data_IF_311835800495
#
_entry.id   IF_311835800495
#
_cell.length_a   1.000
_cell.length_b   1.000
_cell.length_c   1.000
_cell.angle_alpha   90.00
_cell.angle_beta   90.00
_cell.angle_gamma   90.00
#
_symmetry.space_group_name_H-M   'P 1'
#
loop_
_entity.id
_entity.type
_entity.pdbx_description
1 polymer ?
#
# COMPACT_ATOMS: atom_id res chain seq x y z
N UNK A 1 26.40 -18.72 34.22
CA UNK A 1 26.47 -18.23 32.71
C UNK A 1 25.21 -17.07 33.18
N UNK A 2 25.19 -15.85 32.88
CA UNK A 2 23.96 -15.01 32.94
C UNK A 2 22.97 -15.26 32.06
N UNK A 3 21.47 -14.76 32.28
CA UNK A 3 20.31 -15.82 31.27
C UNK A 3 20.07 -14.19 31.40
N UNK A 4 18.72 -14.16 30.17
CA UNK A 4 18.37 -13.30 29.84
C UNK A 4 17.30 -12.78 30.96
N UNK A 5 16.80 -13.91 31.24
CA UNK A 5 15.73 -14.00 32.74
C UNK A 5 16.41 -13.43 33.65
N UNK A 6 17.68 -13.72 34.19
CA UNK A 6 18.39 -13.08 35.44
C UNK A 6 18.60 -11.20 35.35
N UNK A 7 18.35 -10.89 34.55
CA UNK A 7 17.91 -9.30 33.73
C UNK A 7 16.93 -8.73 34.91
N UNK A 8 17.06 -7.31 35.43
CA UNK A 8 16.08 -6.68 36.26
C UNK A 8 15.17 -6.37 34.99
N UNK A 9 13.56 -6.99 35.04
CA UNK A 9 12.66 -6.31 34.79
C UNK A 9 12.66 -5.08 33.86
N UNK A 10 12.96 -4.36 34.30
CA UNK A 10 13.30 -3.15 33.55
C UNK A 10 13.46 -2.75 32.17
N UNK A 11 15.27 -4.02 32.70
CA UNK A 11 15.79 -4.16 31.42
C UNK A 11 15.27 -5.04 30.33
N UNK A 12 14.74 -5.92 31.04
CA UNK A 12 14.12 -7.13 29.88
C UNK A 12 12.69 -6.23 29.42
N UNK A 13 12.05 -5.26 29.95
CA UNK A 13 10.75 -4.45 29.10
C UNK A 13 11.94 -3.59 27.64
N UNK A 14 12.71 -3.08 28.43
CA UNK A 14 13.03 -1.76 27.29
C UNK A 14 13.92 -3.01 26.31
N UNK A 15 14.56 -3.99 26.04
CA UNK A 15 14.74 -4.73 25.39
C UNK A 15 13.84 -5.13 24.32
N UNK A 16 12.26 -5.68 25.01
CA UNK A 16 11.31 -6.12 24.55
C UNK A 16 10.83 -4.72 23.51
N UNK A 17 10.78 -3.93 24.11
CA UNK A 17 10.40 -2.69 23.44
C UNK A 17 11.06 -2.19 22.02
N UNK A 18 12.69 -2.56 22.24
CA UNK A 18 13.35 -2.09 21.21
C UNK A 18 13.59 -3.26 20.01
N UNK A 19 13.20 -4.70 20.45
CA UNK A 19 13.05 -5.49 19.84
C UNK A 19 12.03 -5.48 18.60
N UNK A 20 10.85 -5.14 19.60
CA UNK A 20 8.94 -4.80 18.72
C UNK A 20 9.18 -4.06 17.93
N UNK A 21 10.20 -2.42 17.93
CA UNK A 21 10.03 -1.36 17.09
C UNK A 21 11.69 -1.93 16.46
N UNK A 22 12.21 -2.93 16.50
CA UNK A 22 13.08 -3.31 15.20
C UNK A 22 12.94 -3.42 13.78
N UNK A 23 13.52 -3.16 13.05
CA UNK A 23 12.75 -3.49 11.38
C UNK A 23 13.01 -5.09 11.63
N UNK A 24 12.59 -5.63 11.03
CA UNK A 24 12.30 -7.12 10.24
C UNK A 24 13.16 -7.72 9.07
N UNK A 25 13.33 -6.30 8.01
CA UNK A 25 13.40 -6.45 7.11
C UNK A 25 14.56 -4.90 6.72
N UNK A 26 15.77 -5.08 6.19
CA UNK A 26 16.21 -3.87 5.69
C UNK A 26 15.57 -3.63 4.04
N UNK A 27 15.56 -2.24 4.05
CA UNK A 27 15.03 -1.35 2.62
C UNK A 27 15.77 -2.03 1.22
N UNK A 28 15.42 -2.83 0.34
CA UNK A 28 16.36 -3.05 -0.81
C UNK A 28 16.96 -2.04 -1.56
N UNK A 29 18.07 -2.41 -1.86
CA UNK A 29 18.94 -1.37 -2.60
C UNK A 29 18.19 -1.28 -4.07
N UNK A 30 18.38 0.54 -4.16
CA UNK A 30 17.81 0.78 -5.16
C UNK A 30 18.74 0.39 -6.62
N UNK A 31 20.16 0.81 -6.18
CA UNK A 31 21.08 -0.20 -7.15
C UNK A 31 21.01 -1.38 -7.76
N UNK A 32 20.24 -2.52 -7.11
CA UNK A 32 19.86 -3.87 -7.72
C UNK A 32 19.59 -3.89 -9.33
N UNK A 33 20.06 -4.86 -9.83
CA UNK A 33 19.91 -5.22 -11.11
C UNK A 33 18.31 -5.30 -11.30
N UNK A 34 17.36 -5.35 -12.10
CA UNK A 34 15.74 -5.93 -12.44
C UNK A 34 16.10 -7.20 -12.51
N UNK A 35 16.52 -8.22 -12.29
CA UNK A 35 16.66 -9.55 -11.99
C UNK A 35 16.51 -9.90 -10.39
N UNK A 36 17.78 -9.26 -9.94
CA UNK A 36 18.43 -9.55 -8.55
C UNK A 36 16.92 -8.83 -7.97
N UNK A 37 16.42 -8.09 -8.25
CA UNK A 37 15.39 -7.19 -7.18
C UNK A 37 13.93 -8.17 -7.30
N UNK A 38 13.72 -8.57 -8.52
CA UNK A 38 12.69 -9.64 -8.32
C UNK A 38 12.96 -11.14 -8.11
N UNK A 39 14.31 -11.48 -7.60
CA UNK A 39 14.45 -13.12 -7.63
C UNK A 39 13.95 -12.82 -6.16
N UNK A 40 13.02 -14.07 -6.14
CA UNK A 40 12.73 -14.50 -4.98
C UNK A 40 10.80 -14.23 -4.69
N UNK A 41 10.77 -13.13 -5.62
CA UNK A 41 9.34 -12.37 -5.63
C UNK A 41 8.48 -12.94 -6.29
N UNK A 42 7.11 -13.05 -5.42
CA UNK A 42 6.38 -14.06 -6.27
C UNK A 42 5.00 -12.47 -6.33
N UNK A 43 3.76 -13.15 -7.02
CA UNK A 43 2.51 -12.70 -7.05
C UNK A 43 1.88 -13.42 -6.09
N UNK A 44 0.91 -12.61 -5.61
CA UNK A 44 -0.36 -13.50 -4.85
C UNK A 44 -1.34 -13.34 -5.50
N UNK A 45 -1.90 -14.55 -5.65
CA UNK A 45 -3.14 -14.40 -6.10
C UNK A 45 -4.46 -14.11 -5.67
N UNK A 46 -4.29 -14.41 -4.20
CA UNK A 46 -5.55 -13.82 -3.08
C UNK A 46 -4.98 -12.90 -1.79
N UNK A 47 -5.82 -12.44 -1.52
CA UNK A 47 -7.76 -12.31 -2.26
C UNK A 47 -7.27 -11.29 -3.05
N UNK A 48 -9.08 -11.86 -3.95
CA UNK A 48 -8.83 -11.27 -5.72
C UNK A 48 -9.09 -9.91 -4.91
N UNK A 49 -7.92 -8.56 -5.97
CA UNK A 49 -8.46 -7.30 -5.54
C UNK A 49 -9.71 -7.22 -6.47
N UNK A 50 -10.85 -6.26 -6.49
CA UNK A 50 -11.67 -6.04 -7.65
C UNK A 50 -11.18 -5.18 -8.82
N UNK A 51 -10.18 -4.63 -9.05
CA UNK A 51 -9.37 -4.17 -9.93
C UNK A 51 -9.03 -4.85 -11.79
N UNK A 52 -8.32 -4.74 -12.12
CA UNK A 52 -8.21 -4.92 -13.32
C UNK A 52 -7.33 -6.03 -13.25
N UNK A 53 -7.63 -7.66 -13.58
CA UNK A 53 -7.06 -8.88 -13.17
C UNK A 53 -5.31 -8.78 -13.52
N UNK A 54 -5.42 -8.35 -14.13
CA UNK A 54 -4.15 -8.49 -14.91
C UNK A 54 -2.65 -7.80 -13.65
N UNK A 55 -3.26 -6.80 -12.66
CA UNK A 55 -2.22 -5.78 -12.11
C UNK A 55 -1.58 -6.50 -10.94
N UNK A 56 -2.45 -8.00 -10.33
CA UNK A 56 -1.32 -8.34 -9.65
C UNK A 56 -0.47 -8.88 -9.84
N UNK A 57 -0.38 -9.62 -11.13
CA UNK A 57 0.65 -10.03 -11.75
C UNK A 57 2.06 -9.13 -11.52
N UNK A 58 2.24 -8.04 -11.84
CA UNK A 58 2.88 -7.06 -11.86
C UNK A 58 2.95 -6.54 -10.62
N UNK A 59 2.51 -6.97 -8.93
CA UNK A 59 3.15 -6.80 -7.77
C UNK A 59 3.78 -7.98 -7.33
N UNK A 60 4.90 -7.97 -7.11
CA UNK A 60 6.41 -8.80 -6.99
C UNK A 60 6.27 -8.25 -5.53
N UNK A 61 5.84 -9.53 -4.62
CA UNK A 61 5.72 -9.54 -3.04
C UNK A 61 7.44 -10.45 -2.89
N UNK A 62 8.18 -10.18 -1.48
CA UNK A 62 8.74 -11.19 -0.89
C UNK A 62 8.34 -12.16 -0.48
N UNK A 63 8.31 -13.20 -1.09
CA UNK A 63 7.49 -14.87 -0.04
C UNK A 63 8.89 -15.17 1.05
N UNK A 64 8.71 -14.88 2.08
CA UNK A 64 9.11 -15.65 3.24
C UNK A 64 8.29 -15.04 4.73
N UNK A 65 9.03 -15.97 5.67
CA UNK A 65 8.60 -16.45 7.25
C UNK A 65 9.12 -14.54 7.78
N UNK A 66 10.24 -14.20 7.34
CA UNK A 66 10.71 -13.37 8.28
C UNK A 66 9.88 -12.19 7.93
N UNK A 67 9.50 -11.97 6.28
CA UNK A 67 8.98 -10.35 6.29
C UNK A 67 7.26 -10.54 6.61
N UNK A 68 6.96 -11.51 7.37
CA UNK A 68 5.40 -12.10 7.47
C UNK A 68 4.84 -12.12 8.96
N UNK A 69 5.92 -12.55 9.86
CA UNK A 69 5.96 -12.55 10.97
C UNK A 69 6.13 -11.43 11.93
N UNK A 70 5.33 -11.10 12.60
CA UNK A 70 5.18 -9.67 13.26
C UNK A 70 6.17 -9.91 14.69
N UNK A 71 7.19 -8.65 14.49
CA UNK A 71 8.42 -8.88 14.94
C UNK A 71 8.33 -9.61 16.94
N UNK A 72 6.36 -9.21 17.71
CA UNK A 72 6.64 -9.75 18.59
C UNK A 72 6.27 -11.76 18.52
N UNK A 73 5.92 -12.24 17.20
CA UNK A 73 6.07 -13.42 17.49
C UNK A 73 6.67 -14.69 18.28
N UNK A 74 8.09 -13.93 18.06
CA UNK A 74 9.08 -14.80 18.55
C UNK A 74 8.78 -14.70 20.13
N UNK A 75 8.77 -13.64 20.35
CA UNK A 75 8.84 -13.20 22.12
C UNK A 75 7.30 -13.98 22.54
N UNK A 76 6.66 -14.33 22.21
CA UNK A 76 5.03 -14.69 22.81
C UNK A 76 5.51 -16.37 22.42
N UNK A 77 6.43 -16.72 21.81
CA UNK A 77 6.64 -18.17 21.82
C UNK A 77 7.61 -18.83 22.14
N UNK A 78 8.40 -18.21 23.36
CA UNK A 78 9.74 -18.44 23.94
C UNK A 78 9.08 -18.94 25.10
N UNK A 79 8.35 -18.44 26.31
CA UNK A 79 7.77 -18.66 27.41
C UNK A 79 6.48 -17.84 27.96
N UNK A 80 6.08 -18.01 28.96
CA UNK A 80 5.20 -17.18 29.65
C UNK A 80 4.73 -16.41 30.68
N UNK A 81 6.32 -16.23 30.77
CA UNK A 81 6.81 -14.78 31.38
C UNK A 81 7.61 -13.64 30.05
N UNK A 82 8.10 -13.99 29.16
CA UNK A 82 8.36 -13.07 28.34
C UNK A 82 7.33 -13.12 27.85
N UNK A 83 5.69 -13.63 27.31
CA UNK A 83 4.86 -13.31 26.96
C UNK A 83 3.83 -12.68 27.37
N UNK A 84 4.23 -12.44 28.99
CA UNK A 84 3.59 -11.74 29.57
C UNK A 84 3.99 -10.19 29.41
N UNK A 85 4.91 -10.02 30.26
CA UNK A 85 5.99 -8.85 29.45
C UNK A 85 5.89 -8.59 27.79
N UNK A 86 5.85 -8.92 27.13
CA UNK A 86 5.57 -8.76 25.58
C UNK A 86 4.54 -8.24 25.36
N UNK A 87 3.23 -9.17 25.94
CA UNK A 87 2.33 -8.49 26.29
C UNK A 87 1.71 -6.52 26.78
N UNK A 88 2.22 -6.98 27.57
CA UNK A 88 2.59 -5.70 28.31
C UNK A 88 3.18 -4.31 27.50
N UNK A 89 4.28 -4.62 26.89
CA UNK A 89 5.22 -3.59 26.06
C UNK A 89 4.41 -2.95 25.34
N UNK A 90 3.47 -3.81 24.34
CA UNK A 90 2.61 -3.84 23.20
C UNK A 90 1.65 -3.58 23.37
N UNK A 91 0.97 -3.64 25.12
CA UNK A 91 -0.10 -1.79 24.93
C UNK A 91 0.46 -0.91 25.36
N UNK A 92 1.69 -0.36 26.36
CA UNK A 92 2.31 0.36 26.79
C UNK A 92 2.54 1.12 25.26
N UNK A 93 3.30 0.14 24.58
CA UNK A 93 3.69 0.83 23.55
C UNK A 93 2.95 1.96 22.35
N UNK A 94 3.29 3.09 22.37
CA UNK A 94 2.09 4.13 21.37
C UNK A 94 2.67 3.34 19.77
N UNK A 95 4.02 2.96 19.35
CA UNK A 95 4.35 2.73 17.95
C UNK A 95 4.02 1.02 17.61
N UNK A 96 3.35 0.29 18.59
CA UNK A 96 3.22 -1.00 18.40
C UNK A 96 2.18 -1.77 17.73
N UNK A 97 1.28 -0.45 16.91
CA UNK A 97 0.39 -0.64 15.90
C UNK A 97 0.90 0.55 14.79
N UNK A 98 1.82 0.41 14.34
CA UNK A 98 2.68 1.55 13.18
C UNK A 98 3.32 0.20 12.51
N UNK A 99 3.25 0.56 10.92
CA UNK A 99 3.82 -0.17 10.23
C UNK A 99 4.54 0.23 9.26
N UNK A 100 6.29 0.08 8.97
CA UNK A 100 6.82 0.52 8.00
C UNK A 100 6.81 0.13 6.67
N UNK A 101 6.57 0.21 5.61
CA UNK A 101 6.36 -0.59 4.49
C UNK A 101 6.95 0.17 3.02
N UNK A 102 8.14 -0.23 2.63
CA UNK A 102 8.84 0.16 1.41
C UNK A 102 7.88 -0.51 0.49
N UNK A 103 7.75 0.46 -1.03
CA UNK A 103 6.95 0.15 -1.99
C UNK A 103 8.29 0.46 -3.64
N UNK A 104 8.55 0.02 -4.19
CA UNK A 104 9.55 0.02 -5.19
C UNK A 104 8.91 0.35 -6.56
N UNK A 105 8.36 1.08 -7.06
CA UNK A 105 8.51 1.34 -8.72
C UNK A 105 9.77 0.63 -9.40
N UNK A 106 9.51 -0.66 -10.12
CA UNK A 106 10.54 -0.81 -10.81
C UNK A 106 10.84 -0.42 -12.45
N UNK A 107 11.24 0.04 -12.98
CA UNK A 107 11.42 0.11 -14.29
C UNK A 107 9.73 0.72 -14.83
N UNK A 108 9.46 1.34 -13.78
CA UNK A 108 7.66 1.51 -14.62
C UNK A 108 6.94 0.47 -15.09
N UNK A 109 7.50 -0.98 -14.25
CA UNK A 109 7.25 -2.42 -14.91
C UNK A 109 6.18 -2.73 -13.68
N UNK A 110 6.74 -2.96 -12.90
CA UNK A 110 6.80 -4.12 -11.34
C UNK A 110 6.52 -2.94 -9.86
N UNK A 111 5.73 -3.36 -9.06
CA UNK A 111 5.23 -3.05 -8.20
C UNK A 111 5.80 -3.87 -6.91
N UNK A 112 7.17 -3.29 -6.49
CA UNK A 112 7.55 -4.17 -5.05
C UNK A 112 7.40 -3.81 -3.81
N UNK A 113 6.80 -4.49 -3.03
CA UNK A 113 6.27 -3.94 -1.78
C UNK A 113 6.99 -4.92 -0.88
N UNK A 114 7.55 -3.99 0.25
CA UNK A 114 8.53 -4.82 1.31
C UNK A 114 8.12 -4.29 2.78
N UNK A 115 7.58 -5.40 3.46
CA UNK A 115 7.38 -4.71 5.16
C UNK A 115 8.72 -4.71 5.49
N UNK A 116 8.96 -3.57 6.31
CA UNK A 116 10.54 -3.49 6.75
C UNK A 116 9.79 -3.61 8.22
N UNK A 117 8.89 -3.25 9.08
CA UNK A 117 8.53 -3.18 10.40
C UNK A 117 6.93 -3.56 10.82
N UNK A 118 6.87 -4.75 11.43
CA UNK A 118 5.34 -5.04 12.02
C UNK A 118 5.53 -5.58 13.66
N UNK A 119 5.37 -4.48 14.10
CA UNK A 119 5.32 -5.30 15.20
C UNK A 119 4.57 -6.14 15.84
N UNK A 120 3.34 -6.05 15.85
CA UNK A 120 2.32 -7.01 16.13
C UNK A 120 1.25 -7.13 14.87
N UNK A 121 0.44 -8.12 14.73
CA UNK A 121 -0.43 -8.32 13.65
C UNK A 121 -2.12 -8.02 13.76
N UNK A 122 -2.53 -6.66 14.37
CA UNK A 122 -3.55 -6.43 14.69
C UNK A 122 -4.70 -6.00 13.47
N UNK A 123 -5.84 -6.23 14.04
CA UNK A 123 -7.30 -5.18 13.13
C UNK A 123 -7.04 -3.97 12.92
N UNK A 124 -6.71 -3.42 13.87
CA UNK A 124 -6.52 -1.82 14.10
C UNK A 124 -5.27 -1.34 14.23
N UNK A 125 -4.77 -0.88 12.89
CA UNK A 125 -3.95 -0.07 12.84
C UNK A 125 -3.69 1.54 12.96
N UNK A 126 -2.80 2.28 13.68
CA UNK A 126 -2.60 3.40 14.03
C UNK A 126 -1.84 4.13 12.46
N UNK A 127 -0.99 3.71 12.30
CA UNK A 127 -0.33 4.23 11.27
C UNK A 127 0.30 3.30 9.99
N UNK A 128 0.17 3.61 9.12
CA UNK A 128 1.11 2.58 7.84
C UNK A 128 1.62 3.88 7.73
N UNK A 129 3.37 3.49 7.61
CA UNK A 129 4.43 4.62 6.60
C UNK A 129 5.20 3.82 5.56
N UNK A 130 4.15 4.52 4.62
CA UNK A 130 4.83 3.77 3.31
C UNK A 130 5.83 4.70 2.38
N UNK A 131 7.45 4.38 2.23
CA UNK A 131 8.30 4.54 1.13
C UNK A 131 8.16 4.34 0.18
N UNK A 132 8.10 5.27 -0.72
CA UNK A 132 7.54 5.08 -1.89
C UNK A 132 8.77 5.52 -3.00
N UNK A 133 9.31 4.52 -3.31
CA UNK A 133 11.03 4.70 -4.02
C UNK A 133 11.18 4.61 -6.02
N UNK A 134 11.48 4.77 -6.44
CA UNK A 134 11.54 4.32 -8.13
C UNK A 134 12.85 4.15 -8.04
N UNK A 135 13.09 2.52 -8.81
CA UNK A 135 14.16 2.12 -9.61
C UNK A 135 13.75 2.16 -10.81
N UNK A 136 14.70 2.99 -11.67
CA UNK A 136 14.90 2.84 -13.27
C UNK A 136 13.43 3.45 -13.89
N UNK A 137 13.47 3.48 -15.17
CA UNK A 137 12.41 3.79 -15.89
C UNK A 137 12.23 3.29 -17.06
N UNK A 138 11.41 3.16 -17.79
CA UNK A 138 10.96 2.24 -18.49
C UNK A 138 12.10 1.95 -20.08
N UNK A 139 12.93 0.75 -20.08
CA UNK A 139 14.34 1.17 -21.23
C UNK A 139 13.30 0.53 -22.57
N UNK A 140 14.19 1.60 -23.81
CA UNK A 140 13.29 0.61 -25.06
C UNK A 140 13.95 -0.85 -25.28
N UNK A 141 15.02 -1.24 -24.59
CA UNK A 141 15.48 -2.25 -25.21
C UNK A 141 16.65 -2.74 -24.61
N UNK A 142 16.69 -3.48 -23.48
CA UNK A 142 17.41 -4.46 -22.36
C UNK A 142 16.97 -5.83 -22.78
N UNK A 143 18.15 -6.66 -22.97
CA UNK A 143 17.95 -8.09 -23.34
C UNK A 143 17.45 -8.94 -21.78
N UNK A 144 18.08 -7.97 -20.93
CA UNK A 144 17.55 -8.29 -19.28
C UNK A 144 15.84 -8.90 -19.12
N UNK A 145 14.95 -8.25 -19.93
CA UNK A 145 13.47 -8.98 -19.83
C UNK A 145 13.07 -9.23 -20.83
N UNK A 146 14.22 -10.44 -21.50
CA UNK A 146 13.77 -11.36 -22.60
C UNK A 146 13.55 -12.68 -21.89
N UNK A 147 12.31 -12.67 -22.18
CA UNK A 147 11.97 -14.17 -21.56
C UNK A 147 10.80 -14.03 -20.58
N UNK A 148 10.49 -12.85 -19.99
CA UNK A 148 9.75 -12.13 -18.81
C UNK A 148 8.21 -11.57 -19.67
N UNK A 149 7.36 -12.65 -19.09
CA UNK A 149 5.76 -12.82 -20.29
C UNK A 149 5.45 -11.15 -19.00
N UNK A 150 5.23 -10.77 -18.54
CA UNK A 150 5.16 -9.82 -17.25
C UNK A 150 5.85 -8.54 -17.31
N UNK A 151 5.65 -7.59 -17.94
CA UNK A 151 5.69 -6.28 -17.79
C UNK A 151 5.97 -5.86 -19.02
N UNK A 152 5.91 -5.76 -20.74
CA UNK A 152 6.43 -5.56 -21.57
C UNK A 152 6.09 -4.28 -22.37
N UNK A 153 5.42 -3.86 -21.18
CA UNK A 153 4.62 -2.11 -21.66
C UNK A 153 4.91 -1.41 -20.13
N UNK A 154 5.27 -0.11 -20.43
CA UNK A 154 4.90 0.92 -18.63
C UNK A 154 3.29 0.47 -18.05
N UNK A 155 3.80 0.49 -16.91
CA UNK A 155 2.60 0.51 -16.07
C UNK A 155 1.71 1.92 -16.36
N UNK A 156 2.27 2.61 -16.29
CA UNK A 156 1.24 4.12 -17.10
C UNK A 156 1.10 4.55 -17.71
N UNK A 157 1.43 3.26 -19.25
CA UNK A 157 0.27 3.36 -20.12
C UNK A 157 -1.24 3.70 -19.68
N UNK A 158 -1.89 4.33 -20.65
CA UNK A 158 -3.37 4.74 -20.43
C UNK A 158 -3.72 4.15 -21.80
N UNK A 159 -4.75 3.27 -21.11
CA UNK A 159 -5.66 2.75 -22.77
C UNK A 159 -6.72 3.98 -23.04
N UNK A 160 -7.99 3.42 -23.61
CA UNK A 160 -9.22 3.90 -23.97
C UNK A 160 -9.82 4.56 -22.72
N UNK A 161 -9.40 5.36 -21.81
CA UNK A 161 -10.26 6.22 -20.85
C UNK A 161 -9.81 5.51 -19.25
N UNK A 162 -9.74 4.05 -19.19
CA UNK A 162 -9.85 4.03 -18.28
C UNK A 162 -8.09 4.09 -17.20
N UNK A 163 -8.15 3.80 -15.55
CA UNK A 163 -7.14 4.32 -14.82
C UNK A 163 -5.82 3.50 -15.58
N UNK A 164 -4.55 4.23 -15.87
CA UNK A 164 -3.58 2.74 -16.33
C UNK A 164 -3.28 2.10 -15.30
N UNK A 165 -2.12 0.56 -15.81
CA UNK A 165 -1.96 -0.23 -14.99
C UNK A 165 -1.44 -0.26 -13.41
N UNK A 166 -1.00 1.03 -13.68
CA UNK A 166 -0.02 0.97 -11.93
C UNK A 166 -0.73 1.48 -10.94
N UNK A 167 -2.08 2.10 -11.64
CA UNK A 167 -3.18 2.69 -10.40
C UNK A 167 -3.90 1.94 -9.50
N UNK A 168 -3.92 0.67 -10.32
CA UNK A 168 -4.40 -0.34 -9.80
C UNK A 168 -3.47 -1.05 -9.33
N UNK A 169 -2.06 -1.56 -9.62
CA UNK A 169 -1.14 -2.04 -8.78
C UNK A 169 -1.44 -1.33 -7.19
N UNK A 170 -0.81 0.11 -7.25
CA UNK A 170 -1.29 0.43 -6.17
C UNK A 170 -2.73 0.25 -5.33
N UNK A 171 -3.60 0.74 -6.06
CA UNK A 171 -4.90 -0.32 -5.15
C UNK A 171 -4.79 -1.13 -4.69
N UNK A 172 -4.13 -2.34 -5.79
CA UNK A 172 -4.41 -4.04 -5.17
C UNK A 172 -3.91 -4.06 -3.32
N UNK A 173 -2.21 -3.63 -3.73
CA UNK A 173 -1.41 -3.10 -2.53
C UNK A 173 -2.49 -2.90 -1.48
N UNK A 174 -2.61 -1.74 -1.35
CA UNK A 174 -3.84 -1.27 -0.25
C UNK A 174 -4.89 -2.13 0.01
N UNK A 175 -5.73 -2.42 -0.99
CA UNK A 175 -6.96 -3.29 -0.76
C UNK A 175 -6.79 -4.51 -0.22
N UNK A 176 -5.12 -5.13 -0.49
CA UNK A 176 -5.38 -6.26 0.21
C UNK A 176 -4.37 -6.11 1.43
N UNK A 177 -3.86 -4.96 1.80
CA UNK A 177 -3.62 -4.63 3.11
C UNK A 177 -4.88 -4.35 3.58
N UNK A 178 -5.35 -3.67 3.66
CA UNK A 178 -7.02 -3.60 4.21
C UNK A 178 -7.91 -4.61 4.54
N UNK A 179 -7.11 -5.95 3.65
CA UNK A 179 -8.30 -7.08 4.01
C UNK A 179 -7.68 -8.11 4.52
N UNK A 180 -6.43 -8.56 3.99
CA UNK A 180 -5.49 -9.02 5.06
C UNK A 180 -4.53 -9.01 5.87
N UNK A 181 -3.59 -7.38 5.93
CA UNK A 181 -2.65 -6.94 6.64
C UNK A 181 -1.76 -7.22 5.82
N UNK A 182 -0.23 -7.12 6.51
CA UNK A 182 0.77 -7.02 6.29
C UNK A 182 1.09 -8.95 6.08
N UNK A 183 0.53 -9.85 5.61
CA UNK A 183 0.27 -11.14 5.97
C UNK A 183 0.47 -11.87 4.66
N UNK A 184 1.47 -12.98 4.67
CA UNK A 184 1.80 -13.64 3.02
C UNK A 184 0.81 -14.02 2.06
N UNK A 185 1.36 -15.07 0.92
CA UNK A 185 0.05 -15.42 0.21
C UNK A 185 -1.23 -16.23 0.97
N UNK A 186 -2.29 -15.41 0.43
CA UNK A 186 -3.43 -16.28 1.31
C UNK A 186 -4.18 -17.57 0.50
N UNK A 187 -4.57 -18.34 0.75
CA UNK A 187 -4.58 -19.29 0.60
C UNK A 187 -6.69 -19.23 -0.69
N UNK A 188 -7.27 -18.35 -0.10
CA UNK A 188 -8.39 -17.81 -0.88
C UNK A 188 -9.28 -16.72 -0.56
N UNK A 189 -10.37 -16.36 -1.13
CA UNK A 189 -10.87 -15.11 -0.38
C UNK A 189 -11.62 -15.04 0.49
N UNK A 190 -11.80 -15.98 1.20
CA UNK A 190 -12.23 -16.04 2.38
C UNK A 190 -11.78 -15.56 3.69
N UNK A 191 -10.57 -15.81 3.59
CA UNK A 191 -9.70 -14.69 4.29
C UNK A 191 -9.79 -13.39 4.46
N UNK A 192 -10.76 -12.99 5.38
CA UNK A 192 -10.87 -11.52 5.46
C UNK A 192 -10.90 -10.98 7.00
N UNK A 193 -9.61 -10.56 7.08
CA UNK A 193 -9.50 -9.82 8.51
C UNK A 193 -9.86 -7.91 8.55
N UNK A 194 -10.77 -7.48 7.42
CA UNK A 194 -11.16 -5.83 7.29
C UNK A 194 -10.15 -5.25 9.03
N UNK A 195 -8.48 -5.27 8.16
CA UNK A 195 -8.02 -4.18 8.94
C UNK A 195 -8.55 -2.71 8.81
N UNK A 196 -8.43 -1.96 9.94
CA UNK A 196 -9.49 -0.40 10.17
C UNK A 196 -7.59 -0.25 10.58
N UNK A 197 -7.52 1.20 9.37
CA UNK A 197 -6.31 2.23 8.99
C UNK A 197 -6.61 3.66 9.66
N UNK A 198 -6.16 3.77 10.64
CA UNK A 198 -6.31 5.43 11.06
C UNK A 198 -5.63 6.29 9.91
N UNK A 199 -4.13 6.02 9.86
CA UNK A 199 -3.29 7.09 9.23
C UNK A 199 -2.71 5.92 7.96
N UNK A 200 -2.79 6.45 6.66
CA UNK A 200 -1.79 6.31 5.19
C UNK A 200 -1.09 7.22 5.06
N UNK A 201 0.39 7.09 5.58
CA UNK A 201 1.31 7.94 5.44
C UNK A 201 2.24 7.66 4.14
N UNK A 202 2.07 7.98 2.77
CA UNK A 202 2.76 8.04 1.59
C UNK A 202 3.76 9.12 1.58
N UNK A 203 5.28 8.80 1.54
CA UNK A 203 6.24 9.60 1.16
C UNK A 203 7.16 8.62 0.16
N UNK A 204 6.64 10.02 -0.83
CA UNK A 204 7.17 9.78 -2.08
C UNK A 204 9.13 10.55 -2.26
N UNK A 205 9.78 9.75 -2.30
CA UNK A 205 11.43 9.67 -1.94
C UNK A 205 11.83 10.06 -2.88
N UNK A 206 13.10 10.82 -3.29
CA UNK A 206 13.98 10.82 -3.93
C UNK A 206 14.79 10.13 -4.02
N UNK A 207 14.94 9.58 -5.24
CA UNK A 207 16.21 8.80 -5.59
C UNK A 207 17.39 9.03 -5.44
N UNK A 208 18.14 8.24 -4.20
CA UNK A 208 19.72 9.27 -4.19
C UNK A 208 20.49 9.08 -5.21
N UNK A 209 21.61 10.17 -4.71
CA UNK A 209 22.62 10.36 -6.09
C UNK A 209 22.14 10.02 -7.50
N UNK A 210 21.05 10.43 -7.87
CA UNK A 210 20.22 10.57 -9.27
C UNK A 210 20.26 12.25 -9.54
N UNK A 211 21.00 12.75 -10.38
CA UNK A 211 20.99 14.12 -10.56
C UNK A 211 19.63 14.42 -11.31
N UNK A 212 18.74 15.86 -10.91
CA UNK A 212 17.57 15.96 -11.33
C UNK A 212 17.51 15.55 -12.71
N UNK A 213 18.33 16.35 -14.05
CA UNK A 213 18.50 16.01 -15.39
C UNK A 213 17.78 14.66 -15.53
N UNK A 214 18.18 13.57 -14.82
CA UNK A 214 17.92 12.67 -15.09
C UNK A 214 16.32 12.01 -14.76
N UNK A 215 15.57 12.77 -13.99
CA UNK A 215 14.23 12.92 -13.88
C UNK A 215 12.92 13.07 -15.46
N UNK A 216 12.63 11.75 -15.31
CA UNK A 216 11.95 11.83 -16.52
C UNK A 216 10.04 11.42 -16.19
N UNK A 217 9.44 12.03 -16.92
CA UNK A 217 7.73 11.34 -17.24
C UNK A 217 7.96 9.88 -17.78
N UNK A 218 7.00 8.96 -16.89
CA UNK A 218 6.89 7.67 -17.27
C UNK A 218 6.38 7.71 -18.97
N UNK A 219 7.23 6.53 -19.49
CA UNK A 219 7.37 6.32 -20.91
C UNK A 219 6.11 6.20 -21.42
N UNK A 220 5.03 6.32 -20.79
CA UNK A 220 3.27 6.04 -21.63
C UNK A 220 2.81 7.05 -21.95
N UNK A 221 3.73 8.80 -21.74
CA UNK A 221 3.11 9.92 -22.13
C UNK A 221 3.21 9.38 -24.16
N UNK A 222 2.07 10.49 -24.94
CA UNK A 222 1.62 10.16 -26.16
C UNK A 222 2.75 10.48 -26.94
N UNK A 223 3.27 11.78 -26.66
CA UNK A 223 4.74 12.32 -26.93
C UNK A 223 5.76 11.17 -26.73
N UNK A 224 6.34 10.03 -27.53
CA UNK A 224 7.22 9.71 -27.83
C UNK A 224 8.57 10.12 -27.80
N UNK A 225 8.92 10.94 -26.91
CA UNK A 225 10.12 11.79 -27.05
C UNK A 225 11.40 11.08 -27.22
N UNK A 226 12.31 11.33 -27.85
CA UNK A 226 13.71 10.77 -28.01
C UNK A 226 14.30 9.48 -26.75
N UNK A 227 14.91 9.32 -27.36
CA UNK A 227 15.51 7.99 -26.10
C UNK A 227 16.08 8.64 -25.00
N UNK A 228 15.41 7.90 -24.06
CA UNK A 228 15.15 8.07 -22.60
C UNK A 228 16.83 7.44 -22.57
N UNK A 229 17.72 8.47 -22.02
CA UNK A 229 18.86 7.86 -21.83
C UNK A 229 19.09 6.52 -20.61
N UNK A 230 20.22 5.79 -20.64
CA UNK A 230 20.37 4.76 -19.64
C UNK A 230 20.50 5.34 -18.16
N UNK A 231 19.46 5.04 -17.55
CA UNK A 231 20.00 5.64 -15.94
C UNK A 231 18.79 6.61 -16.09
N UNK A 232 17.78 7.63 -16.41
CA UNK A 232 17.08 7.85 -16.49
C UNK A 232 15.80 7.09 -15.14
N UNK A 233 15.25 7.91 -14.65
CA UNK A 233 14.51 7.61 -13.48
C UNK A 233 12.87 8.35 -13.42
N UNK A 234 12.14 7.48 -13.08
CA UNK A 234 10.59 8.80 -12.95
C UNK A 234 10.69 9.81 -12.04
N UNK A 235 10.81 10.68 -12.66
CA UNK A 235 10.21 11.83 -12.08
C UNK A 235 9.48 11.92 -10.76
N UNK A 236 10.12 11.61 -9.24
CA UNK A 236 8.84 11.53 -8.36
C UNK A 236 7.95 12.91 -7.73
N UNK A 237 8.32 14.08 -8.43
CA UNK A 237 7.30 15.16 -8.32
C UNK A 237 6.19 14.78 -9.11
N UNK A 238 6.31 13.83 -10.61
CA UNK A 238 5.22 13.36 -11.11
C UNK A 238 4.40 12.34 -10.70
N UNK A 239 5.23 11.52 -9.69
CA UNK A 239 4.73 10.45 -9.01
C UNK A 239 3.70 10.67 -8.00
N UNK A 240 4.25 11.47 -7.31
CA UNK A 240 3.78 12.62 -6.09
C UNK A 240 2.19 12.99 -6.31
N UNK A 241 2.45 13.73 -7.79
CA UNK A 241 1.01 14.12 -8.70
C UNK A 241 0.21 12.78 -9.20
N UNK A 242 0.85 12.54 -9.22
CA UNK A 242 0.20 10.87 -10.39
C UNK A 242 -0.85 10.58 -8.82
N UNK A 243 0.16 9.81 -7.91
CA UNK A 243 -0.79 9.18 -6.95
C UNK A 243 -1.80 10.57 -5.85
N UNK A 244 -1.70 11.36 -5.68
CA UNK A 244 -2.72 12.17 -5.58
C UNK A 244 -4.11 12.34 -6.30
N UNK A 245 -3.75 12.45 -7.52
CA UNK A 245 -4.82 12.56 -8.21
C UNK A 245 -5.49 11.05 -8.80
N UNK A 246 -4.69 10.20 -8.03
CA UNK A 246 -5.57 8.67 -8.47
C UNK A 246 -6.47 8.66 -7.35
N UNK A 247 -6.03 8.92 -6.04
CA UNK A 247 -6.48 8.91 -4.74
C UNK A 247 -7.92 9.90 -4.70
N UNK A 248 -7.67 10.79 -5.40
CA UNK A 248 -8.92 12.04 -5.53
C UNK A 248 -9.78 11.23 -6.29
N UNK A 249 -9.34 10.85 -7.55
CA UNK A 249 -10.16 10.03 -8.27
C UNK A 249 -11.16 8.74 -7.63
N UNK A 250 -10.31 7.89 -6.74
CA UNK A 250 -10.85 6.84 -6.58
C UNK A 250 -12.21 7.46 -5.00
N UNK A 251 -11.81 8.45 -4.23
CA UNK A 251 -12.52 9.02 -3.44
C UNK A 251 -13.79 9.90 -3.91
N UNK A 252 -13.78 10.50 -5.16
CA UNK A 252 -14.91 10.91 -5.75
C UNK A 252 -16.24 10.73 -6.01
N UNK A 253 -16.01 9.14 -5.91
CA UNK A 253 -17.04 7.80 -5.66
C UNK A 253 -18.35 7.72 -7.06
N UNK A 254 -17.52 8.96 -8.04
CA UNK A 254 -18.51 8.69 -9.00
C UNK A 254 -18.82 6.80 -9.63
N UNK A 255 -19.83 7.11 -10.16
CA UNK A 255 -20.00 5.70 -10.84
C UNK A 255 -18.93 4.84 -11.52
N UNK A 256 -17.74 4.99 -12.20
CA UNK A 256 -16.32 3.97 -12.06
C UNK A 256 -15.48 3.94 -10.96
N UNK A 257 -15.91 4.89 -9.62
CA UNK A 257 -14.76 4.44 -8.83
C UNK A 257 -15.45 4.16 -7.78
N UNK A 258 -16.77 3.87 -7.46
CA UNK A 258 -17.64 3.94 -6.39
C UNK A 258 -17.20 2.29 -6.16
N UNK A 259 -17.14 1.44 -7.05
CA UNK A 259 -16.83 0.24 -7.10
C UNK A 259 -15.22 -0.45 -5.91
N UNK A 260 -14.54 0.84 -6.13
CA UNK A 260 -13.35 0.49 -5.65
C UNK A 260 -12.64 1.12 -4.40
N UNK A 261 -13.76 2.91 -4.51
CA UNK A 261 -13.42 3.90 -3.09
C UNK A 261 -14.15 3.39 -1.80
N UNK A 262 -15.36 2.49 -2.27
CA UNK A 262 -16.22 2.43 -0.88
C UNK A 262 -15.50 1.69 0.46
N UNK A 263 -14.19 0.66 -0.24
CA UNK A 263 -13.30 0.41 1.28
C UNK A 263 -12.53 1.52 1.66
N UNK A 264 -12.06 2.24 1.52
CA UNK A 264 -11.56 3.19 2.00
C UNK A 264 -12.34 4.45 2.97
N UNK A 265 -13.43 4.59 2.60
CA UNK A 265 -14.54 5.21 3.05
C UNK A 265 -14.74 4.32 4.86
N UNK A 266 -14.97 2.60 4.56
CA UNK A 266 -15.33 2.16 5.44
C UNK A 266 -13.85 1.91 6.47
N UNK A 267 -12.44 1.76 5.87
CA UNK A 267 -11.83 1.08 6.85
C UNK A 267 -10.70 1.75 6.88
N UNK A 268 -10.58 3.47 6.77
CA UNK A 268 -9.75 4.19 6.82
C UNK A 268 -10.38 5.73 6.92
N UNK A 269 -9.01 6.48 8.22
CA UNK A 269 -9.25 8.00 8.51
C UNK A 269 -9.12 9.14 7.51
N UNK A 270 -7.57 8.62 7.56
CA UNK A 270 -6.83 9.65 6.41
C UNK A 270 -5.52 9.45 5.75
N UNK A 271 -5.39 9.84 4.46
CA UNK A 271 -4.04 9.08 3.90
C UNK A 271 -3.27 11.16 3.77
N UNK A 272 -1.90 11.08 4.27
CA UNK A 272 -0.97 11.74 3.92
C UNK A 272 -0.04 11.65 3.21
N UNK A 273 -0.34 12.08 1.57
CA UNK A 273 1.15 12.54 0.76
C UNK A 273 2.05 13.23 0.78
N UNK A 274 3.44 12.67 1.10
CA UNK A 274 4.33 13.28 1.07
C UNK A 274 5.73 13.36 0.07
N UNK A 275 6.35 14.60 0.00
CA UNK A 275 7.62 14.63 -0.74
C UNK A 275 8.84 14.94 -0.08
N UNK A 276 9.62 13.93 -0.07
CA UNK A 276 10.48 13.76 0.93
C UNK A 276 10.48 14.28 2.70
N UNK A 277 9.49 13.80 2.93
CA UNK A 277 8.80 14.10 4.24
C UNK A 277 8.27 15.26 4.05
N UNK A 278 7.98 16.31 3.67
CA UNK A 278 7.50 17.53 3.19
C UNK A 278 5.73 16.93 2.83
N UNK A 279 4.66 17.49 3.74
CA UNK A 279 3.34 17.04 3.52
C UNK A 279 3.07 17.82 2.22
N UNK A 280 3.00 16.90 1.18
CA UNK A 280 2.02 17.76 -0.56
C UNK A 280 0.72 17.80 -0.40
N UNK A 281 0.04 16.99 0.53
CA UNK A 281 -1.64 16.86 0.38
C UNK A 281 -1.79 15.74 1.75
N UNK A 282 -3.36 16.42 2.26
CA UNK A 282 -3.47 15.71 3.56
C UNK A 282 -5.22 15.36 3.35
N UNK A 283 -5.62 14.15 3.47
CA UNK A 283 -7.04 13.75 3.07
C UNK A 283 -7.79 13.33 4.18
N UNK A 284 -8.77 13.90 5.01
CA UNK A 284 -9.34 13.35 5.76
C UNK A 284 -10.48 12.62 5.25
N UNK A 285 -10.55 11.52 5.17
CA UNK A 285 -11.24 10.47 4.41
C UNK A 285 -13.01 10.57 5.69
N UNK A 286 -13.15 10.81 6.69
CA UNK A 286 -14.08 10.73 7.58
C UNK A 286 -14.98 12.47 7.14
N UNK A 287 -14.31 13.65 7.04
CA UNK A 287 -14.89 14.65 6.55
C UNK A 287 -15.79 14.98 5.24
N UNK A 288 -15.17 13.69 4.39
CA UNK A 288 -15.50 13.72 2.82
C UNK A 288 -16.70 13.10 2.86
N UNK A 289 -17.20 11.87 3.87
CA UNK A 289 -18.51 11.06 3.98
C UNK A 289 -19.97 11.71 4.03
N UNK A 290 -20.43 13.14 4.03
CA UNK A 290 -20.97 13.70 4.25
C UNK A 290 -21.81 14.34 2.82
N UNK A 291 -20.24 14.90 2.22
CA UNK A 291 -20.18 15.86 1.19
C UNK A 291 -20.04 14.76 0.19
N UNK A 292 -20.39 13.55 -0.08
CA UNK A 292 -20.81 12.44 -1.24
C UNK A 292 -22.14 12.88 -1.09
N UNK A 293 -22.03 12.80 -2.87
CA UNK A 293 -23.51 12.79 -3.43
C UNK A 293 -23.17 12.03 -4.63
N UNK A 294 -24.01 11.46 -4.79
CA UNK A 294 -24.12 10.30 -6.32
C UNK A 294 -24.37 11.17 -7.34
N UNK A 295 -23.51 11.98 -7.86
CA UNK A 295 -23.81 12.82 -8.94
C UNK A 295 -23.13 13.24 -10.22
N UNK A 296 -22.74 11.33 -10.62
CA UNK A 296 -22.76 12.14 -12.23
C UNK A 296 -23.80 10.59 -12.70
N UNK A 297 -25.00 10.98 -12.88
CA UNK A 297 -26.38 10.69 -12.82
C UNK A 297 -26.51 9.98 -14.56
N UNK A 298 -25.43 9.32 -15.04
CA UNK A 298 -25.55 8.83 -16.33
C UNK A 298 -25.30 7.31 -16.15
N UNK A 299 -26.70 6.38 -16.33
CA UNK A 299 -26.47 5.23 -16.54
C UNK A 299 -25.01 4.81 -17.01
N UNK A 300 -24.20 3.94 -16.72
CA UNK A 300 -23.36 3.01 -17.78
C UNK A 300 -23.77 2.46 -18.99
N UNK A 301 -25.05 1.78 -18.80
CA UNK A 301 -25.77 1.42 -19.78
C UNK A 301 -27.21 1.80 -19.75
N UNK A 302 -27.94 1.76 -21.11
CA UNK A 302 -29.85 1.26 -20.69
C UNK A 302 -30.17 0.59 -20.04
N UNK A 303 -29.48 -0.44 -19.37
CA UNK A 303 -30.22 -1.82 -19.11
C UNK A 303 -29.73 -1.98 -17.27
N UNK A 304 -28.64 -1.03 -16.92
CA UNK A 304 -28.29 -0.57 -15.36
C UNK A 304 -29.54 0.30 -14.49
N UNK A 305 -30.35 -0.68 -13.65
CA UNK A 305 -31.55 -0.16 -13.27
C UNK A 305 -31.49 1.61 -12.47
N UNK A 306 -33.09 1.83 -12.57
CA UNK A 306 -33.43 3.18 -12.38
C UNK A 306 -32.30 4.03 -11.61
N UNK A 307 -32.16 5.44 -11.94
CA UNK A 307 -31.42 6.05 -11.27
C UNK A 307 -31.77 6.30 -9.49
N UNK A 308 -33.17 6.50 -9.33
CA UNK A 308 -33.23 5.72 -7.84
C UNK A 308 -33.04 4.45 -6.82
N UNK A 309 -32.84 3.52 -7.68
CA UNK A 309 -32.43 2.68 -7.22
C UNK A 309 -30.56 2.66 -6.72
N UNK A 310 -29.94 2.97 -7.23
CA UNK A 310 -28.73 3.75 -7.06
C UNK A 310 -28.50 4.34 -5.95
N UNK A 311 -29.38 5.66 -6.20
CA UNK A 311 -29.27 6.31 -5.31
C UNK A 311 -29.18 6.05 -3.43
N UNK A 312 -30.58 5.38 -4.04
CA UNK A 312 -31.03 4.56 -2.30
C UNK A 312 -30.03 3.52 -2.13
N UNK A 313 -29.70 2.41 -2.81
CA UNK A 313 -28.38 2.16 -2.36
C UNK A 313 -27.12 2.39 -1.80
N UNK A 314 -26.36 3.72 -2.55
CA UNK A 314 -25.63 4.83 -2.07
C UNK A 314 -25.69 4.85 -0.67
N UNK A 315 -27.27 5.70 -0.61
CA UNK A 315 -27.86 6.37 0.54
C UNK A 315 -27.58 5.36 1.86
N UNK A 316 -28.36 3.94 1.81
CA UNK A 316 -27.98 2.77 2.56
C UNK A 316 -26.66 2.62 2.80
N UNK A 317 -25.32 2.52 1.72
CA UNK A 317 -23.76 2.20 1.57
C UNK A 317 -23.54 2.93 2.93
N UNK A 318 -23.58 4.62 2.79
CA UNK A 318 -23.33 5.47 3.35
C UNK A 318 -24.03 5.49 4.67
N UNK A 319 -24.97 5.22 4.95
CA UNK A 319 -25.42 4.92 6.33
C UNK A 319 -24.63 3.65 7.38
N UNK A 320 -24.65 2.69 6.64
CA UNK A 320 -23.98 1.35 7.37
C UNK A 320 -22.45 1.76 7.29
N UNK A 321 -21.72 2.68 6.29
CA UNK A 321 -20.49 2.86 6.27
C UNK A 321 -19.89 3.73 7.47
N UNK A 322 -20.87 4.70 8.15
CA UNK A 322 -20.56 5.35 9.28
C UNK A 322 -20.90 4.82 10.45
N UNK A 323 -22.02 3.76 10.41
CA UNK A 323 -22.41 2.94 11.62
C UNK A 323 -21.03 2.06 12.05
N UNK A 324 -20.37 1.65 10.58
CA UNK A 324 -18.92 0.56 10.55
C UNK A 324 -17.80 1.36 11.18
N UNK A 325 -17.72 2.50 10.83
CA UNK A 325 -16.58 3.39 11.01
C UNK A 325 -16.98 3.24 12.78
N UNK A 326 -18.00 3.37 13.64
CA UNK A 326 -18.30 4.04 14.82
C UNK A 326 -18.04 2.33 15.31
N UNK A 327 -18.43 1.66 14.98
CA UNK A 327 -17.92 0.34 15.35
C UNK A 327 -16.64 -0.37 15.54
N UNK A 328 -15.90 0.59 14.47
CA UNK A 328 -14.63 0.10 14.72
C UNK A 328 -13.74 1.50 15.60
N UNK A 329 -13.98 2.20 16.30
CA UNK A 329 -13.68 3.46 16.36
C UNK A 329 -12.83 4.21 15.65
N UNK A 330 -12.91 4.16 14.60
CA UNK A 330 -12.86 5.21 13.40
C UNK A 330 -13.66 6.85 13.29
N UNK A 331 -13.12 7.67 12.75
CA UNK A 331 -13.25 9.49 13.17
C UNK A 331 -14.69 9.12 12.36
N UNK A 332 -15.42 9.74 12.88
CA UNK A 332 -16.99 10.43 12.47
C UNK A 332 -16.91 11.60 11.74
N UNK A 333 -17.93 11.77 10.49
CA UNK A 333 -17.88 12.27 10.50
C UNK A 333 -18.33 13.76 10.99
#
# INVERSE_FOLDING_TARGET
MPSFMELPQEVRDQICGEVLLSPTAEAPDLGLSYKAMIEGRKSYNWPETSGRDSSRYCIRYLPSASTTVATCTPLLLVNHQLYAETMANLSATPQSSTYDLDLIVLDERLLCPTWLRVPVLTNNVDQVNVQLRVAGCHPKNVEEYRGIDIGTRSLFARGDGGPSLMVWCFYAVLVRFLRVGPTGECQSNRKHRSIVLKTLDIDVRTPPNIDPSHFVKPGSSRKRSASKDIGSVVDPDYLARFLTGYIEYLLNMDHHAAPYGKIFYILMNEIVLRRDGKVVERINIASRIPKLAYNNGRPYHPYEGSSEKNLNDFAEWKARAIEYRKQRGLQLP
#
